data_IF_763657631659
#
_entry.id   IF_763657631659
#
_cell.length_a   1.000
_cell.length_b   1.000
_cell.length_c   1.000
_cell.angle_alpha   90.00
_cell.angle_beta   90.00
_cell.angle_gamma   90.00
#
_symmetry.space_group_name_H-M   'P 1'
#
loop_
_entity.id
_entity.type
_entity.pdbx_description
1 polymer ?
#
# COMPACT_ATOMS: atom_id res chain seq x y z
N UNK A 1 -45.72 -0.03 46.48
CA UNK A 1 -45.92 0.03 44.34
C UNK A 1 -44.63 0.77 44.02
N UNK A 2 -43.66 1.49 44.56
CA UNK A 2 -42.61 2.70 44.16
C UNK A 2 -41.50 1.58 44.00
N UNK A 3 -41.47 0.59 44.41
CA UNK A 3 -40.19 -0.21 44.55
C UNK A 3 -40.21 -1.30 43.01
N UNK A 4 -41.33 -1.57 42.90
CA UNK A 4 -41.69 -2.59 41.52
C UNK A 4 -41.58 -2.41 40.35
N UNK A 5 -41.96 -0.35 40.36
CA UNK A 5 -41.79 0.25 39.24
C UNK A 5 -39.97 0.34 38.74
N UNK A 6 -39.78 0.68 39.82
CA UNK A 6 -37.82 1.03 39.52
C UNK A 6 -37.36 -0.31 39.42
N UNK A 7 -37.62 -1.67 39.81
CA UNK A 7 -37.14 -2.72 38.91
C UNK A 7 -37.26 -3.37 37.57
N UNK A 8 -38.75 -2.91 37.09
CA UNK A 8 -39.19 -3.06 35.97
C UNK A 8 -38.41 -2.18 35.06
N UNK A 9 -38.26 -1.10 35.80
CA UNK A 9 -37.37 0.18 34.92
C UNK A 9 -35.96 -0.02 34.47
N UNK A 10 -35.16 -0.73 35.82
CA UNK A 10 -33.91 -0.90 35.66
C UNK A 10 -33.67 -1.99 34.67
N UNK A 11 -34.69 -3.16 34.68
CA UNK A 11 -34.63 -4.54 33.72
C UNK A 11 -34.77 -4.38 32.13
N UNK A 12 -35.72 -3.26 32.07
CA UNK A 12 -36.11 -2.74 30.85
C UNK A 12 -34.37 -1.88 29.59
N UNK A 13 -33.74 -1.18 30.94
CA UNK A 13 -32.51 -0.50 30.28
C UNK A 13 -31.38 -1.75 29.98
N UNK A 14 -31.38 -2.43 31.26
CA UNK A 14 -30.35 -3.42 31.21
C UNK A 14 -30.93 -4.36 29.84
N UNK A 15 -31.86 -4.34 29.71
CA UNK A 15 -32.84 -5.04 27.83
C UNK A 15 -32.06 -4.47 27.04
N UNK A 16 -32.25 -2.89 26.80
CA UNK A 16 -32.16 -2.17 25.78
C UNK A 16 -30.18 -2.36 25.42
N UNK A 17 -29.64 -2.15 26.97
CA UNK A 17 -28.34 -2.17 26.52
C UNK A 17 -27.68 -3.37 26.35
N UNK A 18 -28.50 -4.61 26.58
CA UNK A 18 -27.99 -6.29 25.88
C UNK A 18 -28.34 -5.72 24.10
N UNK A 19 -29.45 -5.60 24.19
CA UNK A 19 -29.71 -5.24 22.54
C UNK A 19 -28.77 -4.19 21.69
N UNK A 20 -28.40 -3.07 22.24
CA UNK A 20 -27.62 -2.78 21.68
C UNK A 20 -26.20 -3.41 21.59
N UNK A 21 -25.44 -3.90 22.14
CA UNK A 21 -24.66 -5.21 22.92
C UNK A 21 -24.61 -5.77 21.33
N UNK A 22 -25.28 -6.39 21.09
CA UNK A 22 -25.61 -7.41 20.20
C UNK A 22 -25.75 -6.91 18.85
N UNK A 23 -26.19 -5.82 18.80
CA UNK A 23 -26.20 -4.85 17.47
C UNK A 23 -24.91 -4.46 17.11
N UNK A 24 -24.07 -3.89 18.22
CA UNK A 24 -22.76 -3.41 17.84
C UNK A 24 -21.80 -4.83 17.48
N UNK A 25 -22.11 -6.07 18.07
CA UNK A 25 -21.21 -7.49 17.78
C UNK A 25 -21.45 -7.60 16.41
N UNK A 26 -23.04 -7.40 15.68
CA UNK A 26 -23.60 -7.60 14.18
C UNK A 26 -22.47 -6.56 13.38
N UNK A 27 -22.52 -5.08 13.61
CA UNK A 27 -21.79 -4.33 12.58
C UNK A 27 -20.54 -4.78 12.51
N UNK A 28 -19.57 -5.31 13.63
CA UNK A 28 -18.71 -4.98 14.00
C UNK A 28 -18.05 -6.66 13.21
N UNK A 29 -18.50 -7.44 13.53
CA UNK A 29 -18.74 -8.88 12.74
C UNK A 29 -18.75 -8.52 11.12
N UNK A 30 -19.94 -7.76 10.49
CA UNK A 30 -19.87 -7.77 9.31
C UNK A 30 -18.61 -6.34 8.78
N UNK A 31 -17.94 -5.60 9.39
CA UNK A 31 -16.80 -4.91 9.18
C UNK A 31 -16.37 -6.23 9.05
N UNK A 32 -15.75 -6.66 9.72
CA UNK A 32 -14.94 -7.77 9.91
C UNK A 32 -14.90 -8.73 8.71
N UNK A 33 -15.96 -9.09 8.22
CA UNK A 33 -16.01 -10.09 7.16
C UNK A 33 -15.92 -9.23 5.60
N UNK A 34 -16.16 -8.12 6.25
CA UNK A 34 -15.47 -7.20 4.52
C UNK A 34 -14.48 -6.74 4.33
N UNK A 35 -13.72 -6.46 6.13
CA UNK A 35 -12.13 -6.47 5.15
C UNK A 35 -11.71 -7.46 5.45
N UNK A 36 -11.95 -8.96 6.00
CA UNK A 36 -11.55 -9.83 5.17
C UNK A 36 -11.64 -10.40 3.38
N UNK A 37 -12.43 -9.89 3.49
CA UNK A 37 -12.90 -10.70 2.04
C UNK A 37 -11.84 -9.41 0.67
N UNK A 38 -11.96 -8.32 1.50
CA UNK A 38 -10.43 -7.01 0.61
C UNK A 38 -9.37 -7.45 1.00
N UNK A 39 -8.84 -8.11 1.74
CA UNK A 39 -7.89 -8.59 1.82
C UNK A 39 -7.55 -9.98 1.21
N UNK A 40 -8.31 -10.56 1.03
CA UNK A 40 -8.20 -12.22 0.76
C UNK A 40 -8.35 -11.82 -1.16
N UNK A 41 -9.30 -10.64 -1.27
CA UNK A 41 -9.27 -10.08 -2.89
C UNK A 41 -8.07 -9.46 -3.19
N UNK A 42 -7.24 -8.52 -2.46
CA UNK A 42 -5.77 -8.30 -2.93
C UNK A 42 -4.95 -9.09 -2.43
N UNK A 43 -4.59 -10.46 -1.89
CA UNK A 43 -3.86 -11.15 -1.92
C UNK A 43 -4.15 -12.24 -3.26
N UNK A 44 -4.63 -12.81 -3.94
CA UNK A 44 -5.41 -13.01 -4.85
C UNK A 44 -5.05 -11.88 -6.04
N UNK A 45 -5.24 -10.88 -6.12
CA UNK A 45 -4.62 -9.92 -7.02
C UNK A 45 -3.35 -9.76 -7.19
N UNK A 46 -2.70 -10.00 -6.06
CA UNK A 46 -1.00 -10.48 -6.43
C UNK A 46 -0.30 -11.45 -6.28
N UNK A 47 -1.32 -12.61 -6.06
CA UNK A 47 -0.13 -13.78 -6.32
C UNK A 47 -0.25 -14.26 -7.30
N UNK A 48 -0.55 -14.18 -8.81
CA UNK A 48 0.17 -14.24 -9.92
C UNK A 48 1.56 -13.38 -10.38
N UNK A 49 1.45 -12.19 -9.92
CA UNK A 49 2.65 -11.22 -9.73
C UNK A 49 3.40 -11.50 -9.29
N UNK A 50 3.48 -11.68 -7.66
CA UNK A 50 4.53 -12.31 -6.55
C UNK A 50 5.10 -13.87 -7.45
N UNK A 51 4.49 -14.49 -7.78
CA UNK A 51 5.07 -15.88 -8.36
C UNK A 51 6.00 -15.25 -9.65
N UNK A 52 5.54 -14.29 -10.42
CA UNK A 52 6.29 -13.80 -12.00
C UNK A 52 7.52 -13.02 -11.04
N UNK A 53 7.07 -12.38 -10.06
CA UNK A 53 8.74 -11.43 -10.04
C UNK A 53 9.37 -11.97 -9.05
N UNK A 54 8.78 -13.09 -8.27
CA UNK A 54 9.54 -13.46 -7.46
C UNK A 54 10.74 -14.54 -7.90
N UNK A 55 10.63 -14.89 -9.27
CA UNK A 55 11.32 -16.00 -9.84
C UNK A 55 12.29 -14.83 -10.39
N UNK A 56 12.12 -13.63 -10.96
CA UNK A 56 13.23 -12.64 -11.57
C UNK A 56 14.42 -12.05 -9.69
N UNK A 57 13.67 -12.11 -8.92
CA UNK A 57 14.13 -11.36 -7.84
C UNK A 57 15.32 -12.12 -7.66
N UNK A 58 16.28 -13.49 -7.80
CA UNK A 58 17.55 -14.24 -7.51
C UNK A 58 18.09 -13.74 -8.28
N UNK A 59 17.76 -13.03 -9.71
CA UNK A 59 18.69 -13.29 -10.66
C UNK A 59 18.85 -11.43 -11.39
N UNK A 60 17.85 -11.09 -11.11
CA UNK A 60 18.20 -9.39 -11.46
C UNK A 60 18.42 -8.41 -10.05
N UNK A 61 19.27 -7.66 -10.15
CA UNK A 61 19.42 -6.38 -9.18
C UNK A 61 17.97 -5.59 -9.53
N UNK A 62 17.26 -6.09 -9.27
CA UNK A 62 15.75 -5.40 -9.52
C UNK A 62 14.32 -5.60 -8.03
N UNK A 63 14.42 -4.49 -8.09
CA UNK A 63 12.82 -4.89 -6.67
C UNK A 63 11.92 -4.40 -7.23
N UNK A 64 10.55 -4.79 -6.61
CA UNK A 64 9.20 -4.49 -7.05
C UNK A 64 8.57 -4.56 -5.54
N UNK A 65 7.73 -3.41 -6.58
CA UNK A 65 6.20 -2.88 -5.41
C UNK A 65 5.32 -2.85 -5.88
N UNK A 66 4.15 -3.45 -5.62
CA UNK A 66 2.70 -3.60 -5.69
C UNK A 66 2.07 -2.40 -4.66
N UNK A 67 1.24 -1.98 -5.38
CA UNK A 67 0.63 -0.69 -4.60
C UNK A 67 -1.12 -0.71 -4.54
N UNK A 68 -1.44 -0.68 -4.51
CA UNK A 68 -3.37 -0.38 -4.84
C UNK A 68 -3.18 1.25 -5.35
N UNK A 69 -3.40 1.41 -6.64
CA UNK A 69 -4.42 2.88 -6.70
C UNK A 69 -5.06 3.33 -6.36
N UNK A 70 -6.07 3.11 -5.57
CA UNK A 70 -7.01 4.18 -4.70
C UNK A 70 -6.72 5.03 -3.82
N UNK A 71 -5.55 3.85 -2.65
CA UNK A 71 -4.73 5.04 -1.35
C UNK A 71 -3.38 4.20 -1.00
N UNK A 72 -2.88 3.59 -2.27
CA UNK A 72 -1.16 3.83 -2.12
C UNK A 72 -1.19 2.66 -1.21
N UNK A 73 -1.96 1.90 -0.81
CA UNK A 73 -1.72 0.64 -0.04
C UNK A 73 -0.72 -0.41 -0.45
N UNK A 74 0.49 -0.33 0.41
CA UNK A 74 1.35 -1.28 -0.33
C UNK A 74 1.05 -2.87 -0.26
N UNK A 75 0.63 -3.82 -1.27
CA UNK A 75 0.48 -4.76 -1.30
C UNK A 75 1.39 -5.84 -1.30
N UNK A 76 2.45 -5.72 -2.34
CA UNK A 76 3.56 -6.30 -2.23
C UNK A 76 4.87 -5.75 -2.09
N UNK A 77 5.81 -6.32 -1.83
CA UNK A 77 7.45 -5.23 -1.58
C UNK A 77 8.26 -6.98 -2.16
N UNK A 78 9.21 -6.83 -3.28
CA UNK A 78 9.84 -8.07 -3.42
C UNK A 78 10.74 -8.04 -2.18
N UNK A 79 11.55 -10.06 -2.05
CA UNK A 79 12.43 -9.62 -0.88
C UNK A 79 14.01 -9.02 -1.07
N UNK A 80 14.66 -9.02 -1.88
CA UNK A 80 15.74 -7.83 -2.13
C UNK A 80 15.81 -6.49 -1.90
N UNK A 81 14.70 -5.81 -1.63
CA UNK A 81 14.27 -4.86 -1.89
C UNK A 81 15.23 -3.77 -0.57
N UNK A 82 15.69 -4.40 0.70
CA UNK A 82 16.19 -3.65 1.71
C UNK A 82 17.51 -4.14 1.11
N UNK A 83 17.86 -5.00 0.43
CA UNK A 83 19.64 -5.37 -0.18
C UNK A 83 19.74 -4.10 -0.81
N UNK A 84 18.74 -3.58 -1.81
CA UNK A 84 18.91 -2.85 -3.13
C UNK A 84 18.64 -1.24 -2.52
N UNK A 85 17.79 -0.78 -1.51
CA UNK A 85 17.67 0.26 -1.27
C UNK A 85 18.09 0.79 0.25
N UNK A 86 18.43 -0.36 0.80
CA UNK A 86 18.71 -0.16 2.36
C UNK A 86 17.91 0.16 3.34
N UNK A 87 16.71 0.21 2.70
CA UNK A 87 15.36 0.23 3.71
C UNK A 87 14.31 -0.70 4.12
N UNK A 88 13.74 -1.20 4.96
CA UNK A 88 13.57 -2.20 5.83
C UNK A 88 12.37 -2.62 5.09
N UNK A 89 11.67 -3.08 4.66
CA UNK A 89 10.26 -3.21 3.95
C UNK A 89 9.48 -3.30 5.21
N UNK A 90 9.37 -3.42 6.72
CA UNK A 90 8.28 -3.01 7.15
C UNK A 90 7.92 -1.28 7.43
N UNK A 91 8.96 -0.87 7.35
CA UNK A 91 8.98 0.64 7.40
C UNK A 91 8.43 1.22 6.24
N UNK A 92 8.28 0.43 5.08
CA UNK A 92 7.14 0.78 4.03
C UNK A 92 5.91 0.94 4.11
N UNK A 93 5.61 -0.53 4.88
CA UNK A 93 4.55 -0.42 5.01
C UNK A 93 3.65 0.17 6.23
N UNK A 94 4.63 0.85 6.84
CA UNK A 94 4.32 1.87 7.98
C UNK A 94 4.12 3.80 6.97
N UNK A 95 5.06 3.41 6.65
CA UNK A 95 5.24 5.09 5.97
C UNK A 95 5.84 4.96 4.23
N UNK A 96 5.09 4.97 3.43
CA UNK A 96 5.61 4.81 2.19
C UNK A 96 6.78 6.74 1.60
N UNK A 97 6.57 7.45 2.67
CA UNK A 97 7.40 8.67 2.63
C UNK A 97 9.03 8.16 2.72
N UNK A 98 8.84 7.43 3.49
CA UNK A 98 10.33 6.71 3.66
C UNK A 98 11.44 6.60 2.69
N UNK A 99 10.37 6.13 1.11
CA UNK A 99 11.53 5.87 0.11
C UNK A 99 11.76 7.20 -0.54
N UNK A 100 11.34 8.70 -0.24
CA UNK A 100 11.73 9.64 -0.56
C UNK A 100 13.31 9.53 -0.02
N UNK A 101 13.73 9.59 1.03
CA UNK A 101 14.92 9.27 1.23
C UNK A 101 15.87 8.82 0.49
N UNK A 102 15.39 8.10 -0.54
CA UNK A 102 16.55 7.49 -1.84
C UNK A 102 16.61 8.25 -2.87
N UNK A 103 16.06 9.79 -2.85
CA UNK A 103 16.05 10.35 -4.14
C UNK A 103 16.30 12.22 -3.71
N UNK A 104 17.27 12.85 -4.57
CA UNK A 104 17.66 14.19 -4.34
C UNK A 104 16.00 14.93 -4.86
N UNK A 105 16.07 15.92 -4.15
CA UNK A 105 14.70 17.14 -4.49
C UNK A 105 14.68 17.24 -6.02
N UNK A 106 15.47 17.18 -6.75
CA UNK A 106 15.77 17.34 -8.00
C UNK A 106 14.91 15.97 -8.60
N UNK A 107 15.78 14.72 -8.69
CA UNK A 107 15.31 13.78 -9.21
C UNK A 107 13.45 13.38 -8.74
N UNK A 108 13.29 13.79 -7.67
CA UNK A 108 11.65 13.68 -7.09
C UNK A 108 11.28 14.54 -8.17
N UNK A 109 11.41 15.79 -8.36
CA UNK A 109 10.39 16.81 -9.03
C UNK A 109 10.84 16.18 -10.36
N UNK A 110 11.43 15.47 -10.96
CA UNK A 110 11.77 15.21 -12.29
C UNK A 110 10.97 13.79 -12.64
N UNK A 111 10.97 12.90 -11.82
CA UNK A 111 9.88 11.64 -11.69
C UNK A 111 8.55 12.34 -11.98
N UNK A 112 8.07 13.29 -11.22
CA UNK A 112 7.17 13.99 -10.96
C UNK A 112 6.57 14.58 -12.13
N UNK A 113 7.18 14.85 -12.68
CA UNK A 113 6.69 15.65 -13.89
C UNK A 113 6.65 14.64 -14.61
N UNK A 114 7.68 13.23 -14.74
CA UNK A 114 6.99 12.77 -15.83
C UNK A 114 6.17 11.45 -15.61
N UNK A 115 5.60 11.58 -14.30
CA UNK A 115 4.48 10.78 -14.20
C UNK A 115 3.03 12.00 -14.39
N UNK A 116 3.15 13.55 -14.55
CA UNK A 116 2.54 13.86 -14.84
C UNK A 116 1.96 14.23 -16.33
N UNK A 117 3.02 13.56 -17.19
CA UNK A 117 2.51 13.72 -18.55
C UNK A 117 2.56 12.53 -18.79
N UNK A 118 2.57 11.08 -18.08
CA UNK A 118 2.15 9.92 -18.60
C UNK A 118 0.55 10.03 -19.26
N UNK A 119 0.38 8.98 -20.01
CA UNK A 119 -0.71 9.29 -20.63
C UNK A 119 -1.74 7.84 -20.34
N UNK A 120 -0.51 6.58 -19.25
CA UNK A 120 -1.01 5.76 -18.81
C UNK A 120 -1.45 4.50 -19.83
N UNK A 121 -1.35 4.87 -21.02
CA UNK A 121 -1.97 3.79 -22.36
C UNK A 121 -0.39 2.92 -22.39
N UNK A 122 1.16 3.01 -22.37
CA UNK A 122 1.70 1.93 -22.19
C UNK A 122 2.63 2.28 -20.66
N UNK A 123 3.81 1.30 -20.18
CA UNK A 123 4.40 1.73 -18.91
C UNK A 123 5.33 3.14 -19.18
N UNK A 124 5.62 4.01 -18.07
CA UNK A 124 6.10 5.19 -17.99
C UNK A 124 7.78 4.36 -17.97
N UNK A 125 8.84 4.74 -18.60
CA UNK A 125 10.14 4.02 -18.14
C UNK A 125 10.87 5.50 -18.64
N UNK A 126 12.01 5.04 -17.82
CA UNK A 126 13.23 6.31 -17.78
C UNK A 126 14.22 6.31 -16.73
N UNK A 127 15.74 6.54 -17.13
CA UNK A 127 16.46 6.71 -16.56
C UNK A 127 16.83 7.56 -15.11
N UNK A 128 16.72 6.87 -13.57
CA UNK A 128 17.09 8.14 -12.68
C UNK A 128 18.12 8.01 -11.52
N UNK A 129 18.51 8.64 -11.07
CA UNK A 129 19.65 8.36 -9.98
C UNK A 129 18.54 8.53 -8.43
N UNK A 130 19.49 7.60 -7.47
CA UNK A 130 18.82 7.29 -6.22
C UNK A 130 20.46 7.06 -5.38
N UNK A 131 20.01 6.91 -4.34
CA UNK A 131 21.11 6.62 -2.63
C UNK A 131 20.79 6.14 -2.26
N UNK A 132 21.17 4.90 -2.11
CA UNK A 132 20.99 3.81 -1.21
C UNK A 132 20.76 4.04 0.01
N UNK A 133 20.34 3.52 1.22
CA UNK A 133 20.16 4.34 2.34
C UNK A 133 21.28 3.66 3.13
N UNK A 134 22.13 4.74 3.81
CA UNK A 134 23.31 4.62 4.79
C UNK A 134 24.35 4.77 3.74
N UNK A 135 24.49 5.14 2.11
CA UNK A 135 25.20 4.80 1.56
C UNK A 135 25.79 5.80 0.92
N UNK A 136 27.14 6.66 1.14
CA UNK A 136 27.25 7.94 0.06
C UNK A 136 27.44 7.89 -1.62
N UNK A 137 27.18 6.76 -1.80
CA UNK A 137 27.34 6.57 -3.27
C UNK A 137 26.23 6.47 -4.04
N UNK A 138 25.72 7.24 -5.11
CA UNK A 138 25.22 7.85 -6.07
C UNK A 138 24.85 6.78 -7.12
N UNK A 139 23.70 5.92 -7.42
CA UNK A 139 23.88 4.67 -8.64
C UNK A 139 22.54 5.19 -9.08
N UNK A 140 22.37 4.84 -10.91
CA UNK A 140 21.78 5.06 -11.62
C UNK A 140 20.48 3.73 -12.03
N UNK A 141 19.74 3.89 -12.45
CA UNK A 141 18.51 2.60 -12.89
C UNK A 141 17.59 3.13 -13.18
N UNK A 142 16.44 1.84 -14.17
CA UNK A 142 15.75 2.35 -14.63
C UNK A 142 14.52 2.81 -13.96
N UNK A 143 13.43 3.77 -14.26
CA UNK A 143 12.56 3.36 -13.38
C UNK A 143 11.27 3.06 -14.28
N UNK A 144 10.81 1.56 -13.98
CA UNK A 144 9.37 1.50 -14.92
C UNK A 144 8.45 1.67 -13.94
N UNK A 145 7.30 2.22 -14.24
CA UNK A 145 5.63 2.25 -13.92
C UNK A 145 5.23 1.67 -14.58
N UNK A 146 3.79 0.40 -14.47
CA UNK A 146 2.56 -0.21 -14.71
C UNK A 146 1.81 -0.16 -14.35
N UNK A 147 0.48 0.74 -15.17
CA UNK A 147 -0.87 0.27 -14.97
C UNK A 147 -1.34 -1.23 -15.01
N UNK A 148 -1.61 -2.24 -14.39
CA UNK A 148 -1.99 -3.33 -14.33
C UNK A 148 -3.51 -3.68 -15.42
N UNK A 149 -4.13 -3.07 -14.37
CA UNK A 149 -5.51 -3.53 -14.34
C UNK A 149 -6.66 -2.27 -13.77
N UNK A 150 -6.55 -1.05 -14.18
CA UNK A 150 -7.04 0.46 -14.02
C UNK A 150 -6.98 0.90 -12.38
N UNK A 151 -6.55 -0.93 -10.76
CA UNK A 151 -7.11 -0.50 -10.13
C UNK A 151 -6.12 -0.89 -9.06
N UNK A 152 -5.07 -1.46 -10.09
CA UNK A 152 -3.53 -1.93 -9.36
C UNK A 152 -2.41 -1.74 -9.88
N UNK A 153 -1.44 -1.11 -9.44
CA UNK A 153 0.09 -0.35 -10.53
C UNK A 153 0.79 -1.34 -9.79
N UNK A 154 1.91 -2.43 -10.63
CA UNK A 154 2.85 -2.88 -10.29
C UNK A 154 3.99 -2.01 -11.07
N UNK A 155 5.21 -2.46 -10.18
CA UNK A 155 6.39 -1.49 -10.18
C UNK A 155 7.36 -2.39 -10.51
N UNK A 156 8.30 -1.95 -11.88
CA UNK A 156 9.49 -3.01 -12.14
C UNK A 156 10.70 -2.30 -11.70
N UNK A 157 11.82 -3.06 -11.17
CA UNK A 157 13.10 -2.82 -11.31
C UNK A 157 13.18 -1.59 -10.56
N UNK A 158 14.39 -1.37 -9.68
CA UNK A 158 14.42 -0.97 -8.12
C UNK A 158 15.21 0.87 -7.94
N UNK A 159 13.62 1.42 -8.04
CA UNK A 159 13.62 3.16 -7.56
C UNK A 159 12.33 3.88 -7.01
N UNK A 160 11.97 4.05 -6.20
CA UNK A 160 11.19 5.35 -5.23
C UNK A 160 9.81 5.50 -6.08
N UNK A 161 8.64 5.64 -5.12
CA UNK A 161 7.36 6.93 -5.57
C UNK A 161 6.76 7.72 -3.88
N UNK A 162 7.34 8.81 -4.09
CA UNK A 162 5.97 9.65 -3.62
C UNK A 162 5.58 11.13 -4.61
N UNK A 163 4.97 11.43 -4.78
CA UNK A 163 3.24 11.39 -3.99
C UNK A 163 2.29 11.83 -4.66
N UNK A 164 2.63 10.84 -5.84
CA UNK A 164 0.94 11.59 -7.21
C UNK A 164 0.47 10.67 -8.10
N UNK A 165 -0.37 10.57 -7.10
CA UNK A 165 -1.33 10.74 -7.89
C UNK A 165 -2.00 11.35 -6.49
N UNK A 166 -1.95 12.83 -5.50
CA UNK A 166 -2.08 13.57 -5.46
C UNK A 166 -3.67 14.73 -6.19
N UNK A 167 -4.15 13.55 -6.49
CA UNK A 167 -5.08 14.03 -7.23
C UNK A 167 -5.39 14.14 -9.09
N UNK A 168 -5.25 13.43 -9.48
CA UNK A 168 -5.54 14.41 -11.21
C UNK A 168 -6.60 15.32 -10.69
N UNK A 169 -6.53 16.81 -10.86
CA UNK A 169 -7.57 17.73 -10.34
C UNK A 169 -6.76 18.39 -9.01
#
# INVERSE_FOLDING_TARGET
>A
MSMILGYIKEREISFLFFLLLVLLVIVLWNLYKKEKKRAEAAELSVAGERKYYGAFVKERKDFFIYFRKEDLRILYISPNFQHITGIASKLMYEDIEVLNTLYTHTTRRRIQGKINDWDKRDSLEFECDYKKRGSEVIEFCDFVLRDFDHRNVAFVSAKFLFYWAKWSV
#
